data_IF_210919285874
#
_entry.id   IF_210919285874
#
_cell.length_a   1.000
_cell.length_b   1.000
_cell.length_c   1.000
_cell.angle_alpha   90.00
_cell.angle_beta   90.00
_cell.angle_gamma   90.00
#
_symmetry.space_group_name_H-M   'P 1'
#
loop_
_entity.id
_entity.type
_entity.pdbx_description
1 polymer ?
#
# COMPACT_ATOMS: atom_id res chain seq x y z
N UNK A 1 1.51 -24.14 4.58
CA UNK A 1 0.36 -23.67 5.29
C UNK A 1 1.22 -22.90 7.15
N UNK A 2 1.82 -23.40 7.81
CA UNK A 2 3.00 -23.02 8.84
C UNK A 2 3.55 -21.08 8.16
N UNK A 3 4.45 -21.44 7.00
CA UNK A 3 5.34 -20.55 6.40
C UNK A 3 4.58 -19.49 6.17
N UNK A 4 3.29 -19.21 5.47
CA UNK A 4 2.36 -18.01 5.30
C UNK A 4 1.71 -17.44 6.62
N UNK A 5 1.73 -18.31 7.78
CA UNK A 5 1.13 -17.76 9.11
C UNK A 5 2.21 -16.98 9.96
N UNK A 6 3.76 -16.98 9.35
CA UNK A 6 4.73 -16.67 9.97
C UNK A 6 4.56 -14.76 9.15
N UNK A 7 4.11 -14.55 7.91
CA UNK A 7 4.24 -13.88 7.21
C UNK A 7 2.88 -12.57 7.98
N UNK A 8 2.01 -13.47 8.05
CA UNK A 8 0.31 -12.65 8.78
C UNK A 8 0.82 -12.72 10.22
N UNK A 9 1.72 -13.23 11.37
CA UNK A 9 2.27 -12.81 12.20
C UNK A 9 2.87 -11.59 11.79
N UNK A 10 4.07 -11.98 11.40
CA UNK A 10 4.66 -10.66 11.48
C UNK A 10 3.71 -9.22 10.97
N UNK A 11 3.19 -9.46 9.93
CA UNK A 11 1.98 -8.09 9.47
C UNK A 11 1.45 -7.78 10.83
N UNK A 12 0.72 -9.08 11.34
CA UNK A 12 0.21 -8.70 12.69
C UNK A 12 1.02 -7.75 13.34
N UNK A 13 2.43 -7.70 13.87
CA UNK A 13 3.14 -7.25 15.08
C UNK A 13 3.41 -6.06 14.47
N UNK A 14 3.86 -5.56 13.29
CA UNK A 14 4.29 -4.15 12.58
C UNK A 14 2.65 -3.32 12.75
N UNK A 15 1.68 -4.03 11.98
CA UNK A 15 0.22 -3.36 12.23
C UNK A 15 0.17 -3.04 14.34
N UNK A 16 -0.01 -3.83 14.98
CA UNK A 16 0.10 -3.00 16.04
C UNK A 16 0.70 -2.42 16.62
N UNK A 17 2.27 -2.52 15.97
CA UNK A 17 3.36 -1.75 16.62
C UNK A 17 3.21 -0.23 15.76
N UNK A 18 2.60 -0.20 15.13
CA UNK A 18 2.35 1.16 13.89
C UNK A 18 1.25 2.10 14.64
N UNK A 19 -0.06 1.18 15.04
CA UNK A 19 -0.48 1.84 15.77
C UNK A 19 -0.16 2.32 17.64
N UNK A 20 0.28 1.57 18.00
CA UNK A 20 0.88 1.85 19.32
C UNK A 20 2.01 2.95 18.83
N UNK A 21 3.11 2.80 18.29
CA UNK A 21 3.59 4.01 17.92
C UNK A 21 2.83 5.13 17.76
N UNK A 22 1.70 5.35 16.49
CA UNK A 22 0.99 7.18 16.48
C UNK A 22 0.14 7.09 18.17
N UNK A 23 -0.48 6.31 18.59
CA UNK A 23 -0.79 6.22 20.29
C UNK A 23 -0.03 7.15 20.80
N UNK A 24 1.43 6.38 21.31
CA UNK A 24 2.12 6.79 22.19
C UNK A 24 2.67 8.22 21.99
N UNK A 25 2.99 8.38 20.57
CA UNK A 25 3.92 9.93 20.27
C UNK A 25 2.68 10.62 20.60
N UNK A 26 1.29 10.19 19.83
CA UNK A 26 0.12 11.60 19.90
C UNK A 26 0.22 12.01 21.58
N UNK A 27 -0.10 10.67 22.80
CA UNK A 27 0.39 11.46 23.99
C UNK A 27 1.19 12.47 24.45
N UNK A 28 2.73 11.80 24.30
CA UNK A 28 3.61 12.50 23.91
C UNK A 28 3.65 14.00 23.95
N UNK A 29 3.35 14.18 22.37
CA UNK A 29 3.81 15.31 21.69
C UNK A 29 2.69 16.38 22.07
N UNK A 30 1.16 15.95 21.96
CA UNK A 30 -0.13 16.91 21.69
C UNK A 30 -0.57 16.80 20.94
N UNK A 31 -1.72 17.37 20.45
CA UNK A 31 -2.05 17.23 18.76
C UNK A 31 -1.26 18.59 17.73
N UNK A 32 -1.10 19.36 18.44
CA UNK A 32 -0.10 20.19 17.35
C UNK A 32 0.81 19.32 16.92
N UNK A 33 2.00 19.21 18.05
CA UNK A 33 3.56 18.63 17.51
C UNK A 33 3.26 17.40 16.94
N UNK A 34 2.14 16.74 17.32
CA UNK A 34 1.59 15.57 16.75
C UNK A 34 1.21 15.61 15.55
N UNK A 35 0.70 16.74 14.66
CA UNK A 35 0.60 16.24 13.36
C UNK A 35 1.45 16.13 12.20
N UNK A 36 2.42 16.78 12.13
CA UNK A 36 3.95 16.77 11.40
C UNK A 36 4.43 15.16 11.57
N UNK A 37 4.50 14.72 13.11
CA UNK A 37 5.07 13.40 12.90
C UNK A 37 3.85 12.10 12.18
N UNK A 38 2.61 12.36 12.13
CA UNK A 38 1.64 11.85 11.95
C UNK A 38 1.69 11.60 10.17
N UNK A 39 1.80 13.17 9.77
CA UNK A 39 1.80 13.76 8.27
C UNK A 39 3.32 12.59 7.62
N UNK A 40 4.66 12.47 8.36
CA UNK A 40 5.69 12.14 8.14
C UNK A 40 5.19 10.62 7.91
N UNK A 41 4.69 9.78 9.09
CA UNK A 41 4.14 8.39 9.13
C UNK A 41 3.26 8.30 7.48
N UNK A 42 2.03 8.83 7.77
CA UNK A 42 1.42 8.88 6.23
C UNK A 42 2.44 8.64 4.85
N UNK A 43 3.32 9.55 4.77
CA UNK A 43 4.14 9.82 3.46
C UNK A 43 5.12 8.70 3.59
N UNK A 44 5.94 8.13 4.44
CA UNK A 44 6.37 7.06 4.95
C UNK A 44 5.48 5.86 4.11
N UNK A 45 4.29 5.14 4.79
CA UNK A 45 3.48 4.48 4.24
C UNK A 45 2.58 4.73 3.26
N UNK A 46 2.74 5.10 2.74
CA UNK A 46 2.64 5.59 1.20
C UNK A 46 3.34 5.23 0.29
N UNK A 47 4.50 5.81 0.61
CA UNK A 47 5.88 5.46 -0.40
C UNK A 47 5.86 3.71 -0.63
N UNK A 48 6.36 2.81 0.67
CA UNK A 48 5.74 1.83 0.01
C UNK A 48 5.13 0.94 -0.94
N UNK A 49 3.79 1.06 -0.88
CA UNK A 49 2.88 0.65 -1.58
C UNK A 49 3.06 1.16 -3.07
N UNK A 50 3.31 2.44 -3.18
CA UNK A 50 3.54 3.10 -4.74
C UNK A 50 4.42 2.63 -5.21
N UNK A 51 5.58 3.23 -4.54
CA UNK A 51 7.37 3.00 -5.15
C UNK A 51 7.58 1.34 -5.63
N UNK A 52 7.97 1.15 -4.17
CA UNK A 52 8.91 0.01 -3.95
C UNK A 52 8.03 -1.67 -3.58
N UNK A 53 7.08 -1.95 -3.25
CA UNK A 53 6.01 -3.01 -3.65
C UNK A 53 6.01 -3.28 -5.02
N UNK A 54 5.88 -2.78 -6.37
CA UNK A 54 5.92 -3.39 -7.12
C UNK A 54 7.43 -3.73 -7.48
N UNK A 55 8.57 -3.01 -7.38
CA UNK A 55 9.89 -3.74 -6.95
C UNK A 55 9.87 -5.12 -6.58
N UNK A 56 9.38 -5.21 -4.78
CA UNK A 56 9.39 -6.25 -4.98
C UNK A 56 8.10 -7.52 -5.09
N UNK A 57 7.39 -7.27 -5.86
CA UNK A 57 6.83 -8.37 -6.24
C UNK A 57 6.88 -9.10 -8.01
N UNK A 58 7.73 -7.62 -8.54
CA UNK A 58 8.36 -8.32 -9.72
C UNK A 58 10.00 -8.96 -9.47
N UNK A 59 10.63 -8.60 -8.67
CA UNK A 59 11.82 -9.09 -8.02
C UNK A 59 11.29 -10.85 -7.68
N UNK A 60 10.26 -10.45 -6.71
CA UNK A 60 9.60 -11.75 -5.89
C UNK A 60 9.31 -13.21 -7.10
N UNK A 61 8.50 -12.33 -8.10
CA UNK A 61 8.47 -12.91 -9.18
C UNK A 61 9.67 -14.09 -10.01
N UNK A 62 10.38 -13.41 -10.27
CA UNK A 62 11.72 -13.30 -10.99
C UNK A 62 12.70 -14.30 -10.00
N UNK A 63 12.85 -14.08 -8.88
CA UNK A 63 13.83 -15.13 -8.18
C UNK A 63 13.25 -16.19 -8.29
N UNK A 64 11.79 -16.47 -7.76
CA UNK A 64 10.74 -17.90 -7.89
C UNK A 64 11.01 -18.44 -9.11
N UNK A 65 11.03 -17.87 -10.48
CA UNK A 65 11.51 -18.47 -11.60
C UNK A 65 12.71 -18.71 -12.09
N UNK A 66 13.18 -18.40 -11.46
CA UNK A 66 15.05 -18.65 -11.06
C UNK A 66 15.46 -19.62 -10.48
N UNK A 67 14.86 -19.91 -9.20
CA UNK A 67 14.82 -20.68 -8.75
C UNK A 67 14.10 -22.17 -8.85
N UNK A 68 13.05 -22.21 -9.48
CA UNK A 68 12.47 -23.01 -9.84
C UNK A 68 12.98 -24.11 -11.14
N UNK A 69 13.90 -23.64 -11.49
CA UNK A 69 14.74 -23.96 -12.41
C UNK A 69 16.18 -24.28 -12.18
N UNK A 70 16.52 -24.22 -10.99
CA UNK A 70 17.58 -25.05 -10.46
C UNK A 70 18.95 -23.09 -10.71
N UNK A 71 18.72 -22.38 -11.40
CA UNK A 71 19.39 -20.95 -11.15
C UNK A 71 19.22 -20.22 -10.42
N UNK A 72 20.49 -19.54 -10.19
CA UNK A 72 20.64 -18.48 -9.16
C UNK A 72 19.95 -16.81 -9.92
N UNK A 73 19.59 -16.10 -9.16
CA UNK A 73 18.88 -14.48 -10.06
C UNK A 73 19.84 -13.75 -9.59
N UNK A 74 20.89 -13.49 -9.21
CA UNK A 74 22.26 -12.49 -8.88
C UNK A 74 21.92 -11.27 -9.50
N UNK A 75 21.60 -11.53 -10.68
CA UNK A 75 21.22 -10.29 -11.93
C UNK A 75 20.50 -9.45 -11.57
N UNK A 76 19.01 -10.24 -11.80
CA UNK A 76 18.07 -9.82 -11.65
C UNK A 76 17.68 -9.16 -10.18
N UNK A 77 18.39 -9.85 -8.99
CA UNK A 77 18.05 -9.11 -7.60
C UNK A 77 19.29 -7.79 -7.94
N UNK A 78 20.88 -7.85 -8.15
CA UNK A 78 21.64 -6.27 -8.38
C UNK A 78 20.88 -5.33 -9.33
N UNK A 79 19.86 -5.63 -10.52
CA UNK A 79 19.09 -4.87 -11.29
C UNK A 79 18.13 -4.06 -10.69
N UNK A 80 17.02 -5.21 -9.77
CA UNK A 80 16.20 -4.36 -9.24
C UNK A 80 16.77 -4.07 -8.30
N UNK A 81 18.33 -3.95 -6.99
CA UNK A 81 18.54 -2.86 -6.14
C UNK A 81 19.18 -1.42 -6.86
N UNK A 82 19.70 -2.07 -8.17
CA UNK A 82 19.88 -0.78 -9.04
C UNK A 82 18.83 0.61 -9.47
N UNK A 83 17.62 -0.71 -9.61
CA UNK A 83 16.37 0.45 -9.23
C UNK A 83 15.84 0.99 -8.66
N UNK A 84 15.71 0.13 -7.66
CA UNK A 84 15.47 1.01 -6.09
C UNK A 84 16.44 2.04 -5.85
N UNK A 85 17.34 1.44 -5.75
CA UNK A 85 18.27 2.96 -5.40
C UNK A 85 17.90 4.28 -6.58
N UNK A 86 17.69 4.54 -7.70
CA UNK A 86 17.46 5.06 -8.54
C UNK A 86 16.44 6.05 -7.78
N UNK A 87 15.21 4.84 -7.68
CA UNK A 87 14.15 5.60 -7.10
C UNK A 87 13.99 6.26 -5.79
N UNK A 88 14.95 5.70 -4.66
CA UNK A 88 15.51 6.66 -3.57
C UNK A 88 16.43 7.83 -4.35
N UNK A 89 17.24 8.14 -5.21
CA UNK A 89 17.80 8.88 -5.63
C UNK A 89 17.13 10.28 -6.29
N UNK A 90 16.22 9.72 -7.14
CA UNK A 90 14.61 10.54 -7.57
C UNK A 90 14.06 11.55 -6.20
N UNK A 91 13.87 10.32 -5.28
CA UNK A 91 12.91 10.83 -4.05
C UNK A 91 13.75 11.78 -3.51
N UNK A 92 15.69 11.37 -3.37
CA UNK A 92 16.38 12.42 -2.38
C UNK A 92 16.18 13.78 -3.44
N UNK A 93 16.90 14.11 -4.62
CA UNK A 93 16.94 15.19 -5.53
C UNK A 93 15.42 15.70 -5.39
N UNK A 94 14.21 15.06 -5.36
CA UNK A 94 12.97 16.02 -5.11
C UNK A 94 12.69 16.40 -3.72
N UNK A 95 13.34 15.66 -2.70
CA UNK A 95 12.89 16.09 -1.49
C UNK A 95 13.81 17.53 -1.12
N UNK A 96 15.05 17.06 -1.39
CA UNK A 96 16.12 17.95 -1.45
C UNK A 96 15.44 19.52 -2.39
N UNK A 97 15.30 19.88 -3.11
CA UNK A 97 14.75 20.61 -4.16
C UNK A 97 13.56 21.04 -3.48
N UNK A 98 12.28 20.27 -2.65
CA UNK A 98 11.32 20.93 -1.74
C UNK A 98 11.42 21.05 -0.49
N UNK A 99 12.91 20.78 0.10
CA UNK A 99 13.14 21.10 1.24
C UNK A 99 12.61 21.80 1.99
N UNK A 100 12.54 23.32 1.40
CA UNK A 100 11.93 24.63 2.57
C UNK A 100 10.49 24.20 2.45
N UNK A 101 9.86 24.22 1.07
CA UNK A 101 8.40 23.93 1.11
C UNK A 101 8.02 22.88 1.81
N UNK A 102 8.21 21.83 2.26
CA UNK A 102 8.08 20.91 2.81
C UNK A 102 8.19 21.04 4.15
N UNK A 103 9.45 21.52 4.71
CA UNK A 103 9.47 21.52 6.05
C UNK A 103 8.61 22.86 6.45
N UNK A 104 8.03 23.82 5.88
CA UNK A 104 7.32 24.69 6.07
C UNK A 104 5.51 24.61 6.29
N UNK A 105 5.45 24.16 5.01
CA UNK A 105 4.13 23.52 4.69
C UNK A 105 3.44 22.39 5.25
N UNK A 106 4.39 21.21 4.61
CA UNK A 106 4.20 19.95 5.84
C UNK A 106 4.14 19.47 6.83
N UNK A 107 5.82 19.87 7.37
CA UNK A 107 5.82 19.30 8.63
C UNK A 107 6.03 20.81 9.30
N UNK A 108 5.70 21.57 9.76
CA UNK A 108 5.60 22.81 10.48
C UNK A 108 6.60 23.55 10.76
N UNK A 109 7.96 23.68 9.93
CA UNK A 109 9.02 24.14 10.70
C UNK A 109 9.95 23.02 10.53
N UNK A 110 10.09 21.39 10.85
CA UNK A 110 10.34 20.66 11.17
C UNK A 110 11.29 20.23 10.40
N UNK A 111 12.50 20.78 10.39
CA UNK A 111 13.48 20.24 9.31
C UNK A 111 14.15 19.06 9.33
N UNK A 112 14.29 18.39 10.51
CA UNK A 112 14.28 17.30 11.10
C UNK A 112 13.81 16.02 10.08
N UNK A 113 11.93 16.04 10.23
CA UNK A 113 11.05 15.63 9.51
C UNK A 113 11.34 15.05 8.04
N UNK A 114 12.14 16.25 6.88
CA UNK A 114 12.65 16.23 5.61
C UNK A 114 13.87 15.55 5.27
N UNK A 115 14.74 14.63 6.21
CA UNK A 115 15.44 13.67 6.69
C UNK A 115 15.54 12.56 6.95
N UNK A 116 14.49 12.73 7.73
CA UNK A 116 13.58 11.36 8.64
C UNK A 116 12.80 10.96 7.53
N UNK A 117 11.86 11.36 6.74
CA UNK A 117 11.12 10.84 5.39
C UNK A 117 12.63 10.29 4.37
N UNK A 118 13.62 11.20 3.98
CA UNK A 118 14.31 10.25 3.10
C UNK A 118 15.26 9.27 3.82
N UNK A 119 15.53 8.83 4.89
CA UNK A 119 15.81 7.53 5.47
C UNK A 119 15.14 6.84 5.80
N UNK A 120 13.69 7.20 5.80
CA UNK A 120 12.63 6.10 5.37
C UNK A 120 12.32 5.55 4.68
N UNK A 121 12.09 6.12 3.34
CA UNK A 121 12.10 5.79 2.14
C UNK A 121 13.21 5.18 1.55
N UNK A 122 14.54 5.42 2.08
CA UNK A 122 15.58 4.35 1.80
C UNK A 122 15.28 2.82 2.32
N UNK A 123 14.91 3.23 4.03
CA UNK A 123 14.93 1.87 4.53
C UNK A 123 13.82 0.91 3.96
N UNK A 124 12.50 1.60 3.60
CA UNK A 124 11.19 1.34 2.87
C UNK A 124 11.92 0.42 1.38
N UNK A 125 12.54 1.11 0.55
CA UNK A 125 13.14 0.51 -0.71
C UNK A 125 14.34 -0.73 -0.50
N UNK A 126 14.98 -0.61 0.55
CA UNK A 126 15.70 -1.96 0.85
C UNK A 126 14.98 -2.60 1.72
N UNK A 127 14.19 -3.04 2.72
CA UNK A 127 13.00 -3.80 2.73
C UNK A 127 12.03 -4.49 2.16
N UNK A 128 11.31 -3.73 0.64
CA UNK A 128 10.74 -4.63 0.18
C UNK A 128 11.76 -5.38 -1.13
N UNK A 129 12.86 -4.52 -1.60
CA UNK A 129 13.93 -4.89 -2.26
C UNK A 129 14.44 -6.49 -1.40
N UNK A 130 14.12 -6.38 -0.09
CA UNK A 130 15.04 -8.46 0.63
C UNK A 130 13.63 -8.97 0.95
N UNK A 131 12.37 -8.40 0.93
CA UNK A 131 11.21 -9.00 0.85
C UNK A 131 10.97 -9.60 -0.68
N UNK A 132 11.27 -9.24 -1.16
CA UNK A 132 11.30 -9.78 -2.74
C UNK A 132 11.84 -10.69 -2.94
N UNK A 133 12.99 -10.68 -2.28
CA UNK A 133 13.75 -11.91 -2.44
C UNK A 133 13.56 -12.93 -1.35
N UNK A 134 13.20 -12.73 -0.48
CA UNK A 134 12.94 -13.70 0.93
C UNK A 134 11.35 -14.32 0.46
N UNK A 135 10.62 -13.81 -0.76
CA UNK A 135 8.81 -14.70 -1.18
C UNK A 135 9.61 -14.77 -2.45
N UNK A 136 10.27 -15.25 -3.08
CA UNK A 136 10.92 -15.63 -3.89
C UNK A 136 11.79 -16.67 -3.77
N UNK A 137 12.24 -16.63 -3.12
CA UNK A 137 13.32 -18.01 -2.57
C UNK A 137 12.57 -18.71 -1.37
N UNK A 138 10.84 -18.31 -1.33
CA UNK A 138 10.04 -19.71 -0.42
C UNK A 138 10.65 -19.13 1.25
N UNK A 139 11.36 -17.94 1.12
CA UNK A 139 11.96 -18.01 2.89
C UNK A 139 11.03 -17.01 3.70
N UNK A 140 9.26 -17.50 3.74
CA UNK A 140 8.80 -16.63 4.24
C UNK A 140 8.68 -16.41 5.53
N UNK A 141 9.52 -17.34 6.75
CA UNK A 141 9.75 -17.20 7.69
C UNK A 141 10.59 -16.40 8.05
N UNK A 142 11.74 -15.55 7.14
CA UNK A 142 12.50 -14.79 7.16
C UNK A 142 11.72 -13.65 6.75
N UNK A 143 10.55 -13.57 5.62
CA UNK A 143 9.55 -12.17 5.47
C UNK A 143 8.89 -11.90 6.76
N UNK A 144 8.24 -12.64 7.28
CA UNK A 144 7.54 -12.18 8.83
C UNK A 144 8.15 -11.87 9.63
N UNK A 145 9.44 -12.15 9.60
CA UNK A 145 10.62 -11.86 10.90
C UNK A 145 11.07 -10.60 10.81
N UNK A 146 11.56 -10.01 9.25
CA UNK A 146 11.19 -8.68 9.12
C UNK A 146 10.86 -7.66 9.70
N UNK A 147 9.62 -8.25 8.99
CA UNK A 147 8.41 -7.33 9.33
C UNK A 147 7.91 -7.15 10.71
N UNK A 148 7.78 -8.37 11.78
CA UNK A 148 8.04 -8.40 13.22
C UNK A 148 8.72 -7.66 13.33
N UNK A 149 10.11 -7.08 13.17
CA UNK A 149 11.65 -6.64 13.75
C UNK A 149 11.39 -4.99 13.51
N UNK A 150 10.67 -4.40 12.58
CA UNK A 150 10.56 -3.59 12.17
C UNK A 150 9.22 -3.03 13.15
N UNK A 151 8.36 -3.91 13.20
CA UNK A 151 7.19 -3.27 14.49
C UNK A 151 7.77 -2.98 16.31
N UNK A 152 8.64 -4.36 16.03
CA UNK A 152 9.11 -4.33 17.59
C UNK A 152 9.91 -3.36 17.78
N UNK A 153 10.99 -2.85 16.91
CA UNK A 153 12.10 -1.77 16.89
C UNK A 153 11.27 -0.62 17.15
N UNK A 154 10.64 -0.40 16.59
CA UNK A 154 9.38 0.89 16.77
C UNK A 154 8.61 0.77 17.82
N UNK A 155 8.22 -0.06 17.95
CA UNK A 155 7.31 0.18 19.60
C UNK A 155 8.71 -0.28 20.86
N UNK A 156 9.43 -0.86 20.33
CA UNK A 156 10.26 -0.73 21.98
C UNK A 156 10.88 1.11 22.31
N UNK A 157 11.43 1.26 21.01
CA UNK A 157 12.04 2.77 20.99
C UNK A 157 10.82 3.71 21.27
N UNK A 158 10.13 4.09 20.50
CA UNK A 158 8.67 4.82 20.66
C UNK A 158 8.19 4.72 22.52
N UNK A 159 8.43 3.32 22.80
CA UNK A 159 8.16 3.10 24.57
C UNK A 159 8.88 3.85 25.50
N UNK A 160 10.41 3.92 25.06
CA UNK A 160 11.69 3.89 25.95
C UNK A 160 10.91 5.23 26.10
N UNK A 161 10.97 6.26 24.24
CA UNK A 161 10.99 7.70 24.37
C UNK A 161 9.91 8.49 25.26
N UNK A 162 8.51 7.40 25.51
CA UNK A 162 7.51 8.05 26.07
C UNK A 162 7.45 7.45 27.77
N UNK A 163 8.24 6.80 28.05
CA UNK A 163 8.35 6.75 29.36
C UNK A 163 9.67 7.53 30.19
N UNK A 164 11.02 7.89 29.06
CA UNK A 164 11.73 8.73 29.44
C UNK A 164 10.95 10.65 29.24
N UNK A 165 9.71 10.72 28.86
CA UNK A 165 8.98 12.01 28.96
C UNK A 165 9.84 12.91 27.81
N UNK A 166 10.22 12.35 26.68
CA UNK A 166 10.74 12.74 25.62
C UNK A 166 9.55 13.66 24.64
N UNK A 167 9.43 14.75 24.44
CA UNK A 167 8.18 15.60 23.52
C UNK A 167 8.87 15.93 22.36
N UNK A 168 10.06 15.98 21.49
CA UNK A 168 10.17 16.44 20.54
C UNK A 168 10.23 15.62 19.64
N UNK A 169 9.22 16.39 18.57
CA UNK A 169 8.93 15.37 17.56
C UNK A 169 10.01 14.85 16.73
N UNK A 170 11.74 15.23 16.41
CA UNK A 170 12.52 14.76 15.57
C UNK A 170 13.06 13.32 16.32
N UNK A 171 12.62 12.69 17.18
CA UNK A 171 13.01 11.46 18.00
C UNK A 171 12.10 10.43 17.67
N UNK A 172 11.03 10.93 17.49
CA UNK A 172 9.44 10.07 16.86
C UNK A 172 10.14 9.42 15.19
N UNK A 173 10.40 10.96 14.82
CA UNK A 173 10.25 10.93 13.35
C UNK A 173 12.12 9.91 12.90
N UNK A 174 12.73 9.88 14.04
CA UNK A 174 14.01 9.10 13.69
C UNK A 174 13.83 7.73 14.08
N UNK A 175 12.92 7.71 15.13
CA UNK A 175 12.40 6.29 15.46
C UNK A 175 11.51 5.29 14.37
N UNK A 176 10.81 6.07 13.65
CA UNK A 176 9.89 6.07 12.56
C UNK A 176 10.93 5.72 11.15
N UNK A 177 12.01 5.87 10.87
CA UNK A 177 12.87 6.07 9.67
C UNK A 177 13.75 5.56 9.76
N UNK A 178 14.24 5.11 11.08
CA UNK A 178 16.10 4.14 10.86
C UNK A 178 14.64 2.96 11.42
N UNK A 179 14.19 2.00 12.20
CA UNK A 179 13.08 1.24 12.16
C UNK A 179 13.28 -0.03 10.97
N UNK A 180 12.80 0.72 10.14
CA UNK A 180 12.79 -0.33 8.39
C UNK A 180 14.36 -0.41 8.48
N UNK A 181 15.73 0.01 8.42
CA UNK A 181 16.69 0.20 8.23
C UNK A 181 17.62 -1.08 9.25
N UNK A 182 17.52 -1.24 10.41
CA UNK A 182 17.58 -1.60 11.25
C UNK A 182 16.56 -3.16 11.12
N UNK A 183 15.92 -3.09 10.86
CA UNK A 183 15.20 -4.50 10.50
C UNK A 183 15.91 -5.14 9.51
N UNK A 184 16.28 -4.53 8.24
CA UNK A 184 17.06 -4.87 6.93
C UNK A 184 18.20 -5.40 7.41
N UNK A 185 19.28 -4.81 8.02
CA UNK A 185 20.37 -5.15 8.84
C UNK A 185 20.38 -6.15 9.50
N UNK A 186 19.70 -6.24 10.51
CA UNK A 186 19.48 -7.43 11.05
C UNK A 186 19.11 -8.82 10.84
N UNK A 187 18.52 -8.92 9.09
CA UNK A 187 17.72 -10.02 8.45
C UNK A 187 18.20 -10.64 7.22
N UNK A 188 18.78 -9.61 6.74
CA UNK A 188 19.35 -9.18 4.97
C UNK A 188 20.53 -10.41 5.11
N UNK A 189 21.11 -10.90 6.06
CA UNK A 189 22.42 -11.71 5.98
C UNK A 189 22.54 -13.34 4.97
N UNK A 190 21.43 -13.64 4.30
CA UNK A 190 21.07 -14.52 3.86
C UNK A 190 20.00 -14.47 2.83
N UNK A 191 20.21 -14.07 1.62
CA UNK A 191 19.10 -14.02 0.88
C UNK A 191 18.69 -15.32 -0.20
N UNK A 192 19.37 -16.30 0.19
CA UNK A 192 18.97 -17.79 -0.32
C UNK A 192 19.58 -17.34 -2.16
N UNK A 193 18.38 -17.81 -2.64
CA UNK A 193 18.67 -17.80 -4.59
C UNK A 193 19.09 -16.69 -4.83
N UNK A 194 18.31 -15.65 -4.27
CA UNK A 194 18.52 -14.16 -4.99
C UNK A 194 19.75 -13.97 -5.25
N UNK A 195 20.80 -14.56 -4.72
CA UNK A 195 22.75 -13.52 -4.24
C UNK A 195 23.45 -15.36 -5.29
N UNK A 196 22.37 -16.10 -5.95
CA UNK A 196 23.28 -16.82 -6.17
C UNK A 196 23.49 -16.88 -7.85
N UNK A 197 25.30 -16.88 -8.29
CA UNK A 197 25.50 -16.21 -9.64
C UNK A 197 24.16 -17.25 -10.65
N UNK A 198 23.64 -16.10 -11.83
CA UNK A 198 23.23 -17.03 -12.89
C UNK A 198 23.46 -15.92 -13.99
N UNK A 199 23.25 -16.09 -15.28
CA UNK A 199 23.02 -15.56 -16.27
C UNK A 199 21.90 -14.85 -16.24
N UNK A 200 21.13 -13.65 -17.07
CA UNK A 200 20.58 -12.60 -16.98
C UNK A 200 19.67 -13.11 -17.76
N UNK A 201 18.29 -13.75 -17.25
CA UNK A 201 17.41 -14.15 -18.51
C UNK A 201 16.20 -12.91 -18.73
N UNK A 202 16.15 -11.46 -17.57
CA UNK A 202 15.71 -10.65 -17.67
C UNK A 202 16.35 -9.23 -18.09
N UNK A 203 15.80 -8.44 -19.20
CA UNK A 203 16.92 -7.28 -19.75
C UNK A 203 16.61 -6.18 -18.35
N UNK A 204 17.29 -5.31 -18.38
CA UNK A 204 16.52 -4.08 -18.01
C UNK A 204 15.13 -3.47 -18.32
N UNK A 205 15.10 -3.53 -19.67
CA UNK A 205 13.78 -2.93 -20.42
C UNK A 205 12.84 -3.53 -19.80
N UNK A 206 12.68 -5.26 -19.26
CA UNK A 206 11.65 -5.81 -19.26
C UNK A 206 11.34 -5.40 -17.90
N UNK A 207 12.26 -5.28 -16.77
CA UNK A 207 12.14 -5.05 -15.85
C UNK A 207 11.10 -4.12 -15.47
N UNK A 208 12.49 -3.12 -15.65
CA UNK A 208 11.55 -1.73 -15.57
C UNK A 208 10.35 -1.14 -16.02
N UNK A 209 9.67 -1.50 -16.70
CA UNK A 209 8.55 -1.47 -17.73
C UNK A 209 7.44 -2.20 -17.03
N UNK A 210 7.78 -3.48 -16.75
CA UNK A 210 7.15 -4.29 -15.53
C UNK A 210 7.07 -3.40 -13.92
N UNK A 211 7.85 -3.07 -13.42
CA UNK A 211 7.47 -2.44 -12.24
C UNK A 211 7.14 -0.78 -12.78
N UNK A 212 7.60 -0.07 -13.69
CA UNK A 212 6.70 1.05 -13.83
C UNK A 212 5.10 0.86 -14.32
N UNK A 213 5.05 0.03 -14.87
CA UNK A 213 3.52 -0.55 -15.38
C UNK A 213 2.42 -0.34 -14.03
N UNK A 214 3.43 -1.23 -12.89
CA UNK A 214 2.46 -1.52 -11.31
C UNK A 214 2.19 -0.28 -10.66
N UNK A 215 3.53 0.02 -10.68
CA UNK A 215 3.77 2.04 -9.95
C UNK A 215 2.77 2.79 -10.53
N UNK A 216 2.40 2.55 -11.78
CA UNK A 216 1.69 4.02 -11.57
C UNK A 216 -0.15 3.50 -11.18
N UNK A 217 -0.58 1.91 -11.10
CA UNK A 217 -1.59 1.62 -10.21
C UNK A 217 -1.87 1.73 -8.92
N UNK A 218 -0.32 1.54 -8.22
CA UNK A 218 -0.50 1.60 -6.53
C UNK A 218 -0.76 2.71 -6.21
N UNK A 219 0.91 3.86 -7.52
CA UNK A 219 0.48 5.36 -6.92
C UNK A 219 -0.76 5.97 -6.64
N UNK A 220 -1.77 5.76 -7.87
CA UNK A 220 -2.59 6.71 -7.65
C UNK A 220 -4.26 6.05 -6.41
N UNK A 221 -3.63 5.08 -6.47
CA UNK A 221 -4.53 4.31 -5.50
C UNK A 221 -3.65 4.46 -3.94
N UNK A 222 -2.63 4.71 -3.95
CA UNK A 222 -1.72 5.70 -2.09
C UNK A 222 -2.14 6.89 -2.24
N UNK A 223 -2.24 8.19 -3.42
CA UNK A 223 -2.71 9.05 -3.80
C UNK A 223 -4.27 9.10 -3.40
N UNK A 224 -5.17 8.54 -3.86
CA UNK A 224 -6.94 8.08 -3.03
C UNK A 224 -6.61 8.61 -1.77
N UNK A 225 -5.73 7.12 -0.89
CA UNK A 225 -6.28 6.83 0.15
C UNK A 225 -5.36 7.56 0.98
N UNK A 226 -4.23 8.65 0.57
CA UNK A 226 -3.21 9.57 1.81
C UNK A 226 -3.54 10.82 1.12
N UNK A 227 -4.35 11.12 0.43
CA UNK A 227 -4.08 12.87 -0.13
C UNK A 227 -4.76 13.24 1.39
N UNK A 228 -6.16 12.95 1.96
CA UNK A 228 -6.62 13.46 3.11
C UNK A 228 -5.49 14.08 4.09
N UNK A 229 -4.76 13.45 5.08
CA UNK A 229 -3.93 13.76 5.86
C UNK A 229 -3.19 14.89 5.33
N UNK A 230 -2.54 14.74 4.32
CA UNK A 230 -1.49 15.45 3.56
C UNK A 230 -2.12 17.17 3.17
N UNK A 231 -3.59 16.76 3.19
CA UNK A 231 -4.24 18.00 2.60
C UNK A 231 -4.80 18.73 3.97
N UNK A 232 -5.03 17.81 4.86
CA UNK A 232 -5.25 18.45 6.05
C UNK A 232 -4.18 19.09 6.49
N UNK A 233 -3.30 18.96 6.68
CA UNK A 233 -1.33 19.34 6.67
C UNK A 233 -1.26 20.98 6.33
N UNK A 234 -1.34 20.52 4.87
CA UNK A 234 -1.00 21.79 3.85
C UNK A 234 -1.83 22.67 3.73
N UNK A 235 -3.63 22.72 4.10
CA UNK A 235 -4.86 23.58 4.42
C UNK A 235 -4.81 24.05 5.54
N UNK A 236 -4.12 23.38 6.68
CA UNK A 236 -4.49 24.29 8.00
C UNK A 236 -3.75 25.43 8.51
N UNK A 237 -4.70 26.24 8.22
CA UNK A 237 -4.10 27.59 9.08
C UNK A 237 -3.62 27.65 10.65
N UNK A 238 -2.83 28.23 10.49
CA UNK A 238 -1.89 28.71 12.03
C UNK A 238 -2.51 28.24 13.17
N UNK A 239 -3.58 28.68 13.52
CA UNK A 239 -4.83 28.05 14.75
C UNK A 239 -5.04 26.86 14.61
N UNK A 240 -5.09 26.52 13.24
CA UNK A 240 -5.84 24.95 12.91
C UNK A 240 -4.51 24.06 13.04
N UNK A 241 -3.48 24.07 13.49
CA UNK A 241 -2.54 22.93 13.41
C UNK A 241 -3.01 21.85 14.77
N UNK A 242 -3.59 22.10 15.43
CA UNK A 242 -3.67 21.28 16.22
C UNK A 242 -5.23 20.40 15.89
N UNK A 243 -6.04 20.93 15.54
CA UNK A 243 -7.58 20.12 14.63
C UNK A 243 -6.98 19.38 13.40
N UNK A 244 -6.02 19.40 12.50
CA UNK A 244 -4.90 18.73 11.84
C UNK A 244 -4.41 17.60 12.20
N UNK A 245 -3.53 17.61 13.49
CA UNK A 245 -3.50 16.71 14.45
C UNK A 245 -4.43 15.64 14.64
N UNK A 246 -5.55 16.26 15.29
CA UNK A 246 -6.90 15.27 15.38
C UNK A 246 -7.37 14.85 14.45
N UNK A 247 -7.35 15.22 12.97
CA UNK A 247 -8.22 14.93 12.21
C UNK A 247 -7.23 13.90 11.51
N UNK A 248 -5.98 13.66 11.17
CA UNK A 248 -5.09 12.94 11.22
C UNK A 248 -5.29 11.15 11.96
N UNK A 249 -4.87 11.55 13.77
CA UNK A 249 -5.79 10.73 14.13
C UNK A 249 -6.80 9.66 14.00
N UNK A 250 -7.88 10.96 13.81
CA UNK A 250 -9.11 9.84 13.60
C UNK A 250 -8.99 9.15 12.14
N UNK A 251 -8.01 9.94 11.00
CA UNK A 251 -8.30 9.05 10.03
C UNK A 251 -6.98 7.97 10.13
N UNK A 252 -6.51 7.73 11.19
CA UNK A 252 -5.57 6.58 11.34
C UNK A 252 -6.55 5.16 11.92
N UNK A 253 -7.49 5.88 12.86
CA UNK A 253 -8.30 4.70 13.83
C UNK A 253 -9.18 4.39 12.37
N UNK A 254 -9.67 5.22 11.49
CA UNK A 254 -10.77 4.75 10.97
C UNK A 254 -9.94 3.55 9.44
N UNK A 255 -9.08 3.56 9.59
CA UNK A 255 -8.13 2.94 8.54
C UNK A 255 -7.93 1.42 9.40
N UNK A 256 -8.38 0.54 10.54
CA UNK A 256 -8.20 -0.60 11.71
C UNK A 256 -8.79 -1.43 10.64
N UNK A 257 -10.11 -1.21 10.28
CA UNK A 257 -10.77 -2.35 8.90
C UNK A 257 -9.81 -2.71 7.62
N UNK A 258 -9.02 -1.70 7.41
CA UNK A 258 -8.25 -2.33 5.99
C UNK A 258 -7.42 -3.25 6.36
N UNK A 259 -6.90 -3.08 7.35
CA UNK A 259 -5.88 -4.06 7.92
C UNK A 259 -6.69 -5.53 8.01
N UNK A 260 -8.07 -5.85 8.42
CA UNK A 260 -8.73 -7.02 8.04
C UNK A 260 -8.77 -6.86 6.64
N UNK A 261 -9.21 -6.05 6.09
CA UNK A 261 -9.60 -6.08 4.48
C UNK A 261 -8.18 -6.92 3.82
N UNK A 262 -6.72 -6.45 3.82
CA UNK A 262 -5.44 -6.78 3.85
C UNK A 262 -5.52 -8.44 3.42
N UNK A 263 -6.05 -8.97 4.62
CA UNK A 263 -6.14 -10.10 5.16
C UNK A 263 -6.84 -11.11 3.98
N UNK A 264 -7.82 -10.43 3.86
CA UNK A 264 -9.34 -10.86 3.14
C UNK A 264 -8.86 -10.70 1.34
N UNK A 265 -8.12 -9.79 1.12
CA UNK A 265 -7.24 -9.35 -0.09
C UNK A 265 -6.49 -10.88 -0.41
N UNK A 266 -5.69 -11.17 0.16
CA UNK A 266 -4.31 -11.98 0.45
C UNK A 266 -4.75 -13.53 -0.08
N UNK A 267 -5.82 -13.70 0.71
CA UNK A 267 -6.85 -15.15 0.93
C UNK A 267 -7.68 -15.56 -0.72
N UNK A 268 -8.03 -14.40 -1.15
CA UNK A 268 -9.18 -14.14 -2.02
C UNK A 268 -8.84 -14.01 -3.74
N UNK A 269 -7.64 -13.28 -3.82
CA UNK A 269 -7.26 -12.67 -4.99
C UNK A 269 -6.93 -13.55 -5.64
N UNK A 270 -5.81 -15.24 -5.54
CA UNK A 270 -5.70 -15.77 -6.45
C UNK A 270 -6.39 -16.76 -6.56
N UNK A 271 -7.69 -16.85 -6.08
CA UNK A 271 -8.93 -17.81 -5.98
C UNK A 271 -9.99 -17.26 -7.32
N UNK A 272 -9.98 -15.55 -7.68
CA UNK A 272 -10.55 -15.21 -8.72
C UNK A 272 -9.52 -15.51 -9.62
N UNK A 273 -8.57 -15.27 -9.46
CA UNK A 273 -7.69 -15.55 -11.14
C UNK A 273 -7.66 -16.66 -11.65
N UNK A 274 -7.76 -17.88 -10.32
CA UNK A 274 -8.03 -19.36 -11.00
C UNK A 274 -9.43 -19.50 -11.50
N UNK A 275 -10.66 -18.70 -11.34
CA UNK A 275 -11.59 -19.39 -11.91
C UNK A 275 -11.95 -18.00 -13.38
N UNK A 276 -10.85 -17.20 -13.20
CA UNK A 276 -10.71 -16.41 -15.08
C UNK A 276 -9.79 -17.77 -15.66
N UNK A 277 -9.29 -18.07 -14.74
CA UNK A 277 -8.40 -19.48 -16.46
C UNK A 277 -8.83 -20.16 -15.95
N UNK A 278 -9.84 -20.75 -15.36
CA UNK A 278 -11.03 -21.53 -15.68
C UNK A 278 -12.14 -21.54 -16.66
N UNK A 279 -11.75 -20.43 -16.77
CA UNK A 279 -13.44 -19.81 -17.75
C UNK A 279 -15.16 -19.61 -17.09
N UNK A 280 -14.79 -20.17 -15.65
CA UNK A 280 -16.08 -20.22 -14.59
C UNK A 280 -16.38 -19.01 -14.57
N UNK A 281 -17.30 -18.31 -15.43
CA UNK A 281 -17.95 -17.07 -15.07
C UNK A 281 -19.29 -17.15 -13.94
N UNK A 282 -19.77 -18.54 -14.08
CA UNK A 282 -21.02 -18.43 -13.11
C UNK A 282 -20.38 -18.68 -11.40
N UNK A 283 -18.93 -19.30 -11.10
CA UNK A 283 -18.86 -19.40 -10.08
C UNK A 283 -18.07 -17.96 -9.48
N UNK A 284 -17.46 -17.51 -10.58
CA UNK A 284 -16.58 -15.90 -10.03
C UNK A 284 -17.56 -15.27 -9.86
N UNK A 285 -18.80 -15.01 -10.22
CA UNK A 285 -20.12 -14.35 -9.97
C UNK A 285 -20.56 -14.18 -8.78
N UNK A 286 -20.71 -15.31 -8.45
CA UNK A 286 -20.97 -15.99 -7.04
C UNK A 286 -19.76 -15.28 -6.11
N UNK A 287 -18.46 -15.54 -6.47
CA UNK A 287 -17.40 -15.68 -5.68
C UNK A 287 -17.45 -13.91 -4.95
N UNK A 288 -17.14 -13.58 -6.18
CA UNK A 288 -17.47 -11.57 -6.34
C UNK A 288 -18.17 -10.99 -5.35
N UNK A 289 -19.53 -11.71 -5.80
CA UNK A 289 -20.55 -11.26 -4.99
C UNK A 289 -20.21 -11.20 -3.08
N UNK A 290 -19.84 -12.69 -2.94
CA UNK A 290 -19.54 -12.98 -1.37
C UNK A 290 -18.49 -11.77 -0.97
N UNK A 291 -17.52 -11.33 -1.70
CA UNK A 291 -16.38 -10.73 -1.39
C UNK A 291 -16.80 -9.32 -1.30
N UNK A 292 -17.97 -8.47 -1.93
CA UNK A 292 -18.37 -7.20 -1.97
C UNK A 292 -19.16 -7.24 -1.02
N UNK A 293 -20.11 -8.42 -0.42
CA UNK A 293 -21.23 -8.28 1.05
C UNK A 293 -19.91 -8.69 2.07
N UNK A 294 -18.94 -9.75 2.39
CA UNK A 294 -18.12 -9.23 3.30
C UNK A 294 -17.65 -8.10 2.82
N UNK A 295 -16.82 -7.41 2.62
CA UNK A 295 -15.89 -6.10 2.04
C UNK A 295 -16.95 -4.92 2.47
N UNK A 296 -18.42 -4.94 2.11
CA UNK A 296 -19.28 -4.23 2.34
C UNK A 296 -20.19 -4.22 3.96
N UNK A 297 -19.89 -5.17 4.81
CA UNK A 297 -20.09 -5.47 5.66
C UNK A 297 -18.90 -5.19 6.54
N UNK A 298 -18.09 -5.11 6.70
CA UNK A 298 -16.65 -5.01 7.26
C UNK A 298 -17.16 -2.99 7.11
N UNK A 299 -17.25 -2.73 6.24
CA UNK A 299 -17.15 -1.15 5.67
C UNK A 299 -18.34 -0.67 6.60
N UNK A 300 -19.40 -1.43 6.52
CA UNK A 300 -20.89 -0.94 7.47
C UNK A 300 -20.34 -0.89 9.27
N UNK A 301 -19.61 -2.17 9.61
CA UNK A 301 -19.36 -2.43 10.78
C UNK A 301 -18.05 -1.32 11.38
N UNK A 302 -17.25 -1.04 10.60
CA UNK A 302 -16.83 -0.18 10.57
C UNK A 302 -17.04 1.57 10.89
N UNK A 303 -18.04 2.13 10.01
CA UNK A 303 -18.54 3.35 9.88
C UNK A 303 -19.60 3.43 11.19
N UNK A 304 -20.34 1.87 11.52
CA UNK A 304 -21.34 2.13 12.51
C UNK A 304 -20.13 2.04 14.05
N UNK A 305 -19.27 1.25 14.03
CA UNK A 305 -18.34 1.61 15.28
C UNK A 305 -18.18 2.90 15.36
N UNK A 306 -17.73 3.67 14.11
CA UNK A 306 -16.69 4.90 14.57
C UNK A 306 -17.70 6.08 15.09
N UNK A 307 -18.65 6.03 13.75
CA UNK A 307 -20.16 6.84 14.61
C UNK A 307 -20.66 6.52 16.30
N UNK A 308 -20.48 5.11 16.74
CA UNK A 308 -21.38 5.06 18.36
C UNK A 308 -19.92 5.64 18.91
N UNK A 309 -18.78 4.77 19.01
CA UNK A 309 -17.61 5.11 20.31
C UNK A 309 -16.56 5.99 19.60
N UNK A 310 -16.43 6.60 18.49
CA UNK A 310 -15.14 7.17 17.69
C UNK A 310 -14.71 7.97 18.99
N UNK A 311 -15.52 9.29 19.07
CA UNK A 311 -15.15 10.30 19.55
C UNK A 311 -14.51 9.80 21.28
N UNK A 312 -14.71 8.66 22.10
CA UNK A 312 -14.42 8.07 23.30
C UNK A 312 -13.28 7.12 22.65
N UNK A 313 -12.86 6.46 21.26
CA UNK A 313 -11.60 6.02 20.70
C UNK A 313 -10.20 7.27 20.51
N UNK A 314 -10.65 7.81 19.95
CA UNK A 314 -9.56 8.98 19.88
C UNK A 314 -9.60 9.86 21.07
N UNK A 315 -10.24 9.89 21.74
CA UNK A 315 -9.58 10.24 23.46
C UNK A 315 -8.66 9.57 24.36
N UNK A 316 -9.38 7.90 24.07
CA UNK A 316 -8.64 6.55 25.05
C UNK A 316 -7.09 6.67 24.45
N UNK A 317 -6.87 6.70 22.93
CA UNK A 317 -5.49 6.84 22.48
C UNK A 317 -4.51 7.25 21.79
N UNK A 318 -4.95 8.38 22.19
CA UNK A 318 -4.13 10.00 21.49
C UNK A 318 -4.34 10.41 22.78
N UNK A 319 -5.34 10.65 23.86
CA UNK A 319 -5.03 11.55 24.95
C UNK A 319 -6.16 12.64 25.01
N UNK A 320 -6.43 13.35 25.84
CA UNK A 320 -7.50 14.10 26.49
C UNK A 320 -8.01 15.73 25.56
N UNK A 321 -6.10 16.09 24.90
CA UNK A 321 -6.39 16.93 23.93
C UNK A 321 -6.70 16.78 22.61
N UNK A 322 -6.73 15.43 21.86
CA UNK A 322 -7.58 14.88 21.01
C UNK A 322 -9.04 14.70 20.73
N UNK A 323 -9.88 15.85 20.70
CA UNK A 323 -11.64 15.71 20.69
C UNK A 323 -12.27 15.83 19.17
N UNK A 324 -12.47 14.93 18.98
CA UNK A 324 -13.54 15.07 17.88
C UNK A 324 -15.05 14.93 18.04
N UNK A 325 -15.26 15.40 16.67
CA UNK A 325 -17.13 15.18 16.96
C UNK A 325 -17.65 14.25 15.46
N UNK A 326 -18.51 13.27 15.85
CA UNK A 326 -19.66 12.20 15.70
C UNK A 326 -19.47 12.95 13.77
N UNK A 327 -19.76 14.43 13.91
CA UNK A 327 -20.01 14.79 12.15
C UNK A 327 -18.95 14.97 11.23
N UNK A 328 -17.35 15.34 11.80
CA UNK A 328 -15.91 14.99 11.02
C UNK A 328 -15.74 13.45 10.93
N UNK A 329 -16.06 12.52 11.91
CA UNK A 329 -15.86 11.25 11.79
C UNK A 329 -16.51 10.36 10.47
N UNK A 330 -17.53 10.50 10.43
CA UNK A 330 -18.37 9.41 9.27
C UNK A 330 -18.00 9.76 7.86
N UNK A 331 -17.51 11.02 7.81
CA UNK A 331 -17.06 10.69 5.95
C UNK A 331 -15.72 10.46 5.66
N UNK A 332 -14.68 10.08 6.87
CA UNK A 332 -13.59 9.28 6.96
C UNK A 332 -13.98 7.53 6.80
N UNK A 333 -14.66 7.29 8.10
CA UNK A 333 -15.19 6.31 8.28
C UNK A 333 -15.98 5.66 6.97
N UNK A 334 -17.05 6.06 6.63
CA UNK A 334 -17.81 5.77 5.08
C UNK A 334 -16.29 6.11 3.73
N UNK A 335 -15.80 7.08 3.83
CA UNK A 335 -14.30 6.61 3.14
C UNK A 335 -13.95 5.46 2.93
N UNK A 336 -13.33 5.17 3.87
CA UNK A 336 -12.44 3.79 4.42
C UNK A 336 -13.21 2.65 3.68
N UNK A 337 -14.44 2.78 4.02
CA UNK A 337 -15.65 1.57 3.81
C UNK A 337 -15.57 1.42 2.15
N UNK A 338 -15.59 2.25 1.59
CA UNK A 338 -15.77 2.53 -0.21
C UNK A 338 -14.59 2.00 -0.51
N UNK A 339 -13.32 3.00 -0.36
CA UNK A 339 -11.97 2.38 -0.28
C UNK A 339 -11.54 0.74 -0.40
N UNK A 340 -12.13 0.49 0.03
CA UNK A 340 -12.30 -0.81 0.49
C UNK A 340 -12.78 -2.09 -0.62
N UNK A 341 -14.10 -1.38 -1.10
CA UNK A 341 -14.65 -1.58 -2.05
C UNK A 341 -14.14 -1.11 -3.52
N UNK A 342 -13.59 -0.11 -3.55
CA UNK A 342 -12.81 0.38 -4.90
C UNK A 342 -11.70 -0.90 -4.93
N UNK A 343 -10.85 -1.03 -4.08
CA UNK A 343 -9.45 -1.62 -4.16
C UNK A 343 -10.26 -2.85 -4.29
N UNK A 344 -11.14 -3.72 -3.65
CA UNK A 344 -11.47 -5.04 -4.26
C UNK A 344 -11.76 -5.33 -5.12
N UNK A 345 -12.83 -4.09 -5.51
CA UNK A 345 -13.09 -3.88 -7.72
C UNK A 345 -12.17 -3.97 -8.38
N UNK A 346 -10.93 -2.76 -8.23
CA UNK A 346 -9.82 -2.82 -9.27
C UNK A 346 -9.00 -3.95 -9.05
N UNK A 347 -8.40 -4.74 -8.20
CA UNK A 347 -8.00 -5.60 -8.36
C UNK A 347 -8.91 -6.92 -9.09
N UNK A 348 -10.34 -7.18 -9.10
CA UNK A 348 -11.29 -7.97 -10.14
C UNK A 348 -10.80 -7.59 -11.45
N UNK A 349 -10.47 -5.91 -11.79
CA UNK A 349 -10.19 -5.60 -12.76
C UNK A 349 -8.98 -6.04 -13.51
N UNK A 350 -8.49 -5.95 -12.54
CA UNK A 350 -6.87 -6.91 -12.82
C UNK A 350 -6.69 -7.98 -13.51
N UNK A 351 -7.70 -8.69 -12.39
CA UNK A 351 -7.49 -10.36 -13.29
C UNK A 351 -8.56 -10.46 -14.14
N UNK A 352 -9.32 -9.71 -14.37
CA UNK A 352 -9.94 -9.42 -15.92
C UNK A 352 -9.00 -9.15 -17.41
N UNK A 353 -7.82 -8.67 -16.74
CA UNK A 353 -6.62 -7.73 -17.73
C UNK A 353 -7.61 -6.65 -18.09
N UNK A 354 -8.18 -5.41 -17.68
CA UNK A 354 -9.10 -4.55 -17.55
C UNK A 354 -8.55 -3.62 -17.00
N UNK A 355 -7.22 -3.66 -16.98
CA UNK A 355 -5.92 -2.65 -16.39
C UNK A 355 -6.31 -1.07 -16.60
N UNK A 356 -6.50 -0.90 -17.80
CA UNK A 356 -6.96 0.98 -18.05
C UNK A 356 -8.04 1.21 -16.83
N UNK A 357 -9.36 0.27 -17.48
CA UNK A 357 -10.03 0.40 -15.98
C UNK A 357 -10.07 0.69 -14.65
N UNK A 358 -9.19 -0.01 -14.12
CA UNK A 358 -8.60 -0.44 -13.18
C UNK A 358 -8.06 1.06 -12.66
N UNK A 359 -7.43 1.58 -13.46
CA UNK A 359 -6.58 2.96 -13.20
C UNK A 359 -7.48 4.05 -13.53
N UNK A 360 -8.45 4.20 -14.60
CA UNK A 360 -9.43 5.09 -14.52
C UNK A 360 -9.84 5.26 -13.83
N UNK A 361 -10.51 4.18 -12.64
CA UNK A 361 -11.28 4.70 -11.66
C UNK A 361 -10.76 5.37 -10.16
N UNK A 362 -9.18 4.74 -10.00
CA UNK A 362 -8.37 6.04 -9.14
C UNK A 362 -8.08 6.84 -9.74
N UNK A 363 -7.98 7.60 -10.98
CA UNK A 363 -7.99 8.85 -11.71
C UNK A 363 -9.13 9.61 -11.01
N UNK A 364 -10.36 9.05 -11.64
CA UNK A 364 -11.43 9.68 -11.44
C UNK A 364 -11.79 9.78 -9.82
N UNK A 365 -11.28 8.94 -8.95
CA UNK A 365 -11.41 9.11 -7.62
C UNK A 365 -10.41 10.44 -7.37
N UNK A 366 -9.12 10.58 -7.09
CA UNK A 366 -8.36 11.91 -7.52
C UNK A 366 -8.89 13.01 -7.81
N UNK A 367 -9.36 13.12 -9.15
CA UNK A 367 -9.93 14.43 -9.39
C UNK A 367 -11.14 14.88 -8.63
N UNK A 368 -12.08 13.89 -8.27
CA UNK A 368 -13.42 13.95 -7.23
C UNK A 368 -12.53 14.36 -6.37
N UNK A 369 -11.23 14.02 -5.39
CA UNK A 369 -10.75 14.73 -4.22
C UNK A 369 -10.57 16.24 -4.27
N UNK A 370 -10.05 16.58 -5.35
CA UNK A 370 -9.65 17.29 -5.98
C UNK A 370 -10.68 18.68 -5.93
N UNK A 371 -11.40 18.31 -6.63
CA UNK A 371 -12.76 19.35 -6.87
C UNK A 371 -13.43 19.46 -5.63
N UNK A 372 -13.48 18.52 -5.04
CA UNK A 372 -14.40 18.50 -3.28
C UNK A 372 -13.67 19.41 -2.39
N UNK A 373 -12.19 19.63 -2.56
CA UNK A 373 -11.39 20.36 -2.15
C UNK A 373 -11.80 21.99 -1.95
N UNK A 374 -12.01 22.47 -3.27
CA UNK A 374 -12.39 23.66 -3.76
C UNK A 374 -13.72 24.39 -3.02
N UNK A 375 -14.58 23.39 -2.49
CA UNK A 375 -15.56 23.34 -1.95
C UNK A 375 -15.20 24.11 -0.21
N UNK A 376 -15.92 25.52 -0.27
CA UNK A 376 -15.57 26.39 0.99
C UNK A 376 -16.30 25.78 2.39
N UNK A 377 -15.76 24.72 3.07
CA UNK A 377 -15.82 24.59 4.32
C UNK A 377 -14.97 24.03 5.40
N UNK A 378 -15.09 23.92 6.69
CA UNK A 378 -14.27 23.60 7.56
C UNK A 378 -13.12 22.58 7.31
N UNK A 379 -12.16 22.89 7.74
CA UNK A 379 -11.20 21.66 7.21
C UNK A 379 -11.25 20.45 7.31
N UNK A 380 -11.78 20.08 8.49
CA UNK A 380 -12.32 18.63 8.74
C UNK A 380 -13.14 18.41 8.09
N UNK A 381 -14.10 18.89 7.72
CA UNK A 381 -15.41 18.36 6.69
C UNK A 381 -15.10 18.42 5.48
N UNK A 382 -14.44 19.44 4.99
CA UNK A 382 -14.23 19.85 3.53
C UNK A 382 -12.90 18.82 3.15
N UNK A 383 -11.71 18.12 3.77
CA UNK A 383 -11.25 17.19 3.18
C UNK A 383 -11.58 15.54 3.86
N UNK A 384 -12.92 15.63 4.99
CA UNK A 384 -12.98 14.62 5.31
C UNK A 384 -14.36 13.76 3.62
N UNK A 385 -14.95 14.99 3.68
CA UNK A 385 -15.85 14.70 2.43
C UNK A 385 -14.85 14.75 1.03
N UNK A 386 -14.20 15.66 0.75
CA UNK A 386 -13.29 14.99 -0.38
C UNK A 386 -12.72 13.79 -0.35
N UNK A 387 -12.12 12.80 0.65
CA UNK A 387 -11.58 11.76 0.60
C UNK A 387 -12.95 10.68 0.60
N UNK A 388 -14.25 10.87 0.74
CA UNK A 388 -15.40 10.17 0.71
C UNK A 388 -15.81 10.13 -0.75
N UNK A 389 -15.60 11.40 -1.18
CA UNK A 389 -16.09 11.75 -3.03
C UNK A 389 -15.47 10.99 -4.02
N UNK A 390 -14.21 10.86 -3.46
CA UNK A 390 -12.83 10.59 -3.94
C UNK A 390 -13.01 8.90 -4.21
N UNK A 391 -13.19 8.10 -2.88
CA UNK A 391 -13.19 6.86 -2.51
C UNK A 391 -14.66 5.76 -3.50
N UNK A 392 -15.90 7.26 -3.64
CA UNK A 392 -16.69 6.67 -3.79
C UNK A 392 -17.23 7.11 -5.59
N UNK A 393 -16.42 7.75 -5.99
CA UNK A 393 -16.37 7.92 -7.35
C UNK A 393 -15.27 6.35 -7.70
N UNK A 394 -14.32 6.75 -7.32
CA UNK A 394 -13.20 4.89 -7.57
C UNK A 394 -14.23 4.08 -7.84
N UNK A 395 -14.90 3.61 -6.55
CA UNK A 395 -15.88 2.39 -6.54
C UNK A 395 -17.46 2.55 -7.52
N UNK A 396 -17.94 3.57 -7.90
CA UNK A 396 -18.89 3.36 -8.82
C UNK A 396 -18.26 3.23 -10.26
N UNK A 397 -16.93 3.70 -10.65
CA UNK A 397 -16.08 3.74 -11.86
C UNK A 397 -15.84 2.42 -11.91
N UNK A 398 -15.17 2.19 -10.81
CA UNK A 398 -14.81 0.76 -10.96
C UNK A 398 -15.43 -0.33 -11.12
N UNK A 399 -16.82 -0.45 -10.43
CA UNK A 399 -17.81 -1.04 -10.32
C UNK A 399 -18.92 -1.62 -11.33
N UNK A 400 -19.09 0.29 -11.82
CA UNK A 400 -19.84 0.07 -13.38
C UNK A 400 -18.55 -0.60 -14.57
N UNK A 401 -17.17 -0.61 -14.66
CA UNK A 401 -16.02 -0.91 -15.30
C UNK A 401 -16.30 -2.74 -15.06
N UNK A 402 -16.52 -3.32 -14.18
CA UNK A 402 -16.55 -4.59 -13.77
C UNK A 402 -17.89 -5.25 -14.44
N UNK A 403 -18.69 -4.56 -14.18
CA UNK A 403 -20.44 -5.01 -14.58
C UNK A 403 -19.93 -5.09 -15.81
N UNK A 404 -19.44 -3.84 -16.92
CA UNK A 404 -19.14 -3.82 -18.11
C UNK A 404 -18.51 -5.07 -18.90
N UNK A 405 -17.01 -5.41 -17.84
CA UNK A 405 -16.73 -6.78 -18.18
C UNK A 405 -17.43 -7.87 -18.29
N UNK A 406 -18.23 -8.13 -17.24
CA UNK A 406 -18.77 -9.14 -17.08
C UNK A 406 -19.98 -9.25 -18.12
N UNK A 407 -20.45 -8.76 -18.77
CA UNK A 407 -21.22 -8.55 -19.87
C UNK A 407 -21.06 -8.41 -21.48
N UNK A 408 -20.07 -8.21 -21.38
CA UNK A 408 -19.33 -7.63 -23.01
C UNK A 408 -18.26 -8.18 -23.06
N UNK A 409 -17.11 -8.45 -22.04
CA UNK A 409 -15.53 -8.52 -22.47
C UNK A 409 -15.32 -9.48 -21.55
N UNK A 410 -15.84 -10.76 -21.19
CA UNK A 410 -15.41 -12.12 -21.20
C UNK A 410 -13.86 -12.39 -21.62
N UNK A 411 -12.52 -12.92 -20.84
CA UNK A 411 -11.31 -12.65 -21.43
C UNK A 411 -11.46 -13.73 -22.39
N UNK A 412 -12.45 -15.02 -22.59
CA UNK A 412 -12.51 -15.49 -23.24
C UNK A 412 -13.12 -15.49 -24.61
N UNK A 413 -14.08 -14.22 -24.79
CA UNK A 413 -14.53 -13.57 -25.99
C UNK A 413 -13.62 -12.99 -27.25
N UNK A 414 -12.12 -12.44 -26.41
CA UNK A 414 -11.14 -12.20 -27.39
C UNK A 414 -10.11 -13.38 -27.70
N UNK A 415 -10.33 -13.62 -29.07
CA UNK A 415 -9.27 -14.62 -29.63
C UNK A 415 -7.79 -14.91 -29.43
N UNK A 416 -7.28 -16.26 -29.63
CA UNK A 416 -5.94 -15.90 -28.94
C UNK A 416 -5.15 -15.26 -29.21
N UNK A 417 -4.03 -14.79 -28.54
CA UNK A 417 -3.72 -13.31 -28.24
C UNK A 417 -2.26 -13.94 -29.43
N UNK A 418 -1.87 -13.17 -30.61
CA UNK A 418 -1.16 -13.65 -31.28
C UNK A 418 0.21 -13.03 -30.70
N UNK A 419 0.64 -14.15 -30.42
CA UNK A 419 1.92 -14.23 -29.47
C UNK A 419 2.31 -15.38 -28.82
N UNK A 420 1.12 -16.59 -28.46
CA UNK A 420 1.61 -17.39 -27.78
C UNK A 420 2.28 -18.09 -28.42
N UNK A 421 3.67 -18.69 -27.70
CA UNK A 421 4.67 -19.44 -28.68
C UNK A 421 4.04 -20.89 -28.25
N UNK A 422 3.23 -21.09 -28.19
CA UNK A 422 2.82 -22.93 -27.68
C UNK A 422 1.75 -22.86 -28.96
N UNK A 423 1.77 -22.26 -30.16
CA UNK A 423 0.45 -22.31 -30.97
C UNK A 423 1.74 -22.19 -32.22
N UNK A 424 2.76 -22.60 -32.33
CA UNK A 424 3.62 -21.96 -33.13
C UNK A 424 3.29 -23.95 -33.57
N UNK A 425 3.04 -24.15 -34.64
CA UNK A 425 3.13 -25.48 -35.65
C UNK A 425 3.16 -26.45 -35.32
N UNK A 426 1.74 -26.69 -35.50
CA UNK A 426 1.44 -28.15 -36.13
C UNK A 426 1.02 -27.92 -37.07
N UNK A 427 2.41 -28.25 -38.16
CA UNK A 427 2.31 -28.32 -39.88
C UNK A 427 1.38 -29.77 -39.91
N UNK A 428 -0.14 -29.25 -41.10
CA UNK A 428 -0.14 -30.37 -41.26
C UNK A 428 0.19 -31.42 -41.95
N UNK A 429 0.52 -32.78 -41.51
CA UNK A 429 0.95 -33.86 -42.01
C UNK A 429 0.61 -34.07 -43.57
N UNK A 430 1.87 -34.06 -44.25
CA UNK A 430 1.53 -34.69 -45.04
C UNK A 430 1.24 -35.99 -45.22
N UNK A 431 0.34 -36.88 -45.76
CA UNK A 431 0.06 -37.92 -45.69
C UNK A 431 1.01 -38.24 -47.19
N UNK A 432 1.00 -39.45 -47.34
CA UNK A 432 1.31 -40.28 -48.28
C UNK A 432 2.55 -41.11 -48.60
N UNK A 433 2.35 -42.36 -48.72
CA UNK A 433 3.45 -43.41 -49.85
C UNK A 433 3.93 -44.60 -48.61
N UNK A 434 3.10 -45.78 -48.78
CA UNK A 434 3.23 -46.67 -48.96
C UNK A 434 4.38 -47.66 -49.54
N UNK A 435 4.87 -49.01 -49.27
CA UNK A 435 5.96 -49.43 -49.81
C UNK A 435 7.60 -49.87 -49.77
N UNK A 436 7.62 -50.94 -49.09
CA UNK A 436 8.17 -51.42 -49.39
C UNK A 436 8.84 -52.25 -47.92
#
# INVERSE_FOLDING_TARGET
MQQIGSVAVGLMVLGVASFAFLSLSGRALGPAAFAPLATLWVLVNAAGPAFFQPLEQELGRAVAHADAQGRGSRTVFLRGAALGATIVCVCAVVLWAASDTLSEEVFQGEDVLVVALLIGLSGLGMEHLTRGAFAGGQAFGRYGWQLGLDGVLRLVATAALFLLGVQTVGWYALVLALAPVTAVLLTAWDLGPAVRPARPDQTWGQLSRAVGALMIGTTLAQFVVNAAPVAASVLAATDEKARAGVFISVLVISRIPLFLFSAIQAAFLPGLAALVAQRDRIRFGERLRTVLLLVGALGAAGLLVFISIGPWLVSTFYGPGFTTSRVDLWPLAAGAGLFMVASALAQVLVSLRAYVASVLGWVTGAAAFLLVLLVPARLEQRVGLAFFAATAAAAVVAGLAVRRSLTTGWPTDRGPVEGDPRHGDVLPGSGAGSLL
#
